data_IF_621354263560
#
_entry.id   IF_621354263560
#
_cell.length_a   1.000
_cell.length_b   1.000
_cell.length_c   1.000
_cell.angle_alpha   90.00
_cell.angle_beta   90.00
_cell.angle_gamma   90.00
#
_symmetry.space_group_name_H-M   'P 1'
#
loop_
_entity.id
_entity.type
_entity.pdbx_description
1 polymer ?
#
# COMPACT_ATOMS: atom_id res chain seq x y z
N UNK A 1 6.40 1.86 3.82
CA UNK A 1 6.21 0.36 3.07
C UNK A 1 7.51 -0.39 3.35
N UNK A 2 7.06 -1.25 3.89
CA UNK A 2 7.93 -2.98 4.49
C UNK A 2 7.23 -3.99 3.23
N UNK A 3 8.20 -4.93 3.18
CA UNK A 3 8.13 -5.89 1.90
C UNK A 3 8.73 -6.72 2.75
N UNK A 4 8.45 -7.71 3.01
CA UNK A 4 8.70 -9.45 3.68
C UNK A 4 8.55 -10.29 2.17
N UNK A 5 9.68 -10.71 1.84
CA UNK A 5 9.81 -11.96 0.55
C UNK A 5 9.89 -13.17 1.56
N UNK A 6 9.41 -14.48 0.66
CA UNK A 6 9.60 -15.61 0.78
C UNK A 6 9.03 -16.65 -0.15
N UNK A 7 9.06 -18.07 -0.01
CA UNK A 7 8.60 -18.99 -1.05
C UNK A 7 7.54 -18.81 -1.34
N UNK A 8 7.08 -18.70 -3.19
CA UNK A 8 5.77 -18.98 -3.52
C UNK A 8 4.87 -20.11 -3.11
N UNK A 9 3.78 -19.72 -2.53
CA UNK A 9 2.59 -20.57 -2.64
C UNK A 9 1.76 -21.46 -3.81
N UNK A 10 2.16 -20.68 -4.78
CA UNK A 10 1.52 -20.91 -5.97
C UNK A 10 2.35 -21.49 -7.13
N UNK A 11 2.06 -22.19 -7.82
CA UNK A 11 3.32 -22.99 -8.83
C UNK A 11 3.93 -21.95 -9.73
N UNK A 12 3.17 -20.67 -10.19
CA UNK A 12 3.34 -20.07 -11.39
C UNK A 12 4.20 -18.86 -10.85
N UNK A 13 3.90 -18.79 -9.54
CA UNK A 13 5.20 -17.48 -8.90
C UNK A 13 6.44 -17.93 -8.81
N UNK A 14 7.18 -16.60 -8.91
CA UNK A 14 8.62 -16.92 -8.19
C UNK A 14 9.02 -16.60 -7.16
N UNK A 15 8.14 -15.45 -6.51
CA UNK A 15 8.36 -15.16 -4.76
C UNK A 15 7.03 -14.58 -4.57
N UNK A 16 7.02 -15.06 -3.29
CA UNK A 16 5.63 -14.22 -2.29
C UNK A 16 5.93 -13.09 -1.82
N UNK A 17 5.57 -12.05 -1.33
CA UNK A 17 5.68 -11.41 -0.46
C UNK A 17 4.23 -11.14 0.97
N UNK A 18 4.55 -10.17 1.54
CA UNK A 18 3.37 -9.58 2.46
C UNK A 18 4.27 -8.20 2.50
N UNK A 19 2.93 -7.22 2.56
CA UNK A 19 3.55 -5.91 2.39
C UNK A 19 2.57 -4.74 3.52
N UNK A 20 3.49 -4.05 4.23
CA UNK A 20 2.34 -3.43 4.99
C UNK A 20 3.12 -2.07 5.27
N UNK A 21 2.04 -1.36 4.31
CA UNK A 21 2.01 0.30 4.06
C UNK A 21 1.76 1.33 5.96
N UNK A 22 2.48 1.97 5.95
CA UNK A 22 2.34 2.25 7.85
C UNK A 22 1.03 3.34 7.71
N UNK A 23 0.14 3.80 8.45
CA UNK A 23 -0.59 4.14 8.18
C UNK A 23 -1.18 5.40 9.12
N UNK A 24 0.37 5.68 9.90
CA UNK A 24 0.90 6.32 10.60
C UNK A 24 2.29 6.89 10.60
N UNK A 25 2.74 7.89 11.47
CA UNK A 25 4.30 8.55 11.67
C UNK A 25 4.63 7.10 12.53
N UNK A 26 6.22 6.80 11.87
CA UNK A 26 7.27 5.87 12.28
C UNK A 26 8.16 6.57 13.20
N UNK A 27 8.06 6.17 14.20
CA UNK A 27 9.53 6.37 15.57
C UNK A 27 10.42 5.17 15.75
N UNK A 28 11.30 5.23 14.74
CA UNK A 28 12.60 4.09 14.95
C UNK A 28 13.16 3.91 16.85
N UNK A 29 12.85 4.66 17.07
CA UNK A 29 12.79 4.18 18.90
C UNK A 29 11.39 3.87 19.45
N UNK A 30 10.51 3.69 19.69
CA UNK A 30 8.93 3.22 19.69
C UNK A 30 8.79 2.52 18.37
N UNK A 31 8.83 1.11 18.22
CA UNK A 31 8.58 -0.12 17.64
C UNK A 31 7.32 -0.38 17.34
N UNK A 32 6.38 0.11 18.94
CA UNK A 32 4.73 0.02 18.53
C UNK A 32 4.20 1.42 18.21
N UNK A 33 4.60 2.27 17.36
CA UNK A 33 4.42 3.39 16.60
C UNK A 33 4.50 2.95 14.91
N UNK A 34 5.56 1.53 14.74
CA UNK A 34 5.13 1.09 13.65
C UNK A 34 3.69 0.52 13.25
N UNK A 35 2.44 1.37 13.21
CA UNK A 35 1.25 0.70 12.39
C UNK A 35 1.23 0.42 10.90
N UNK A 36 0.33 -0.37 10.67
CA UNK A 36 0.35 -0.12 9.21
C UNK A 36 -0.66 -1.31 9.03
N UNK A 37 -1.12 -0.91 7.21
CA UNK A 37 -2.42 -1.94 6.90
C UNK A 37 -1.76 -2.89 5.70
N UNK A 38 -2.41 -4.00 5.89
CA UNK A 38 -1.66 -5.18 4.83
C UNK A 38 -1.76 -4.90 3.43
N UNK A 39 -1.58 -4.81 2.15
CA UNK A 39 -1.95 -4.63 0.92
C UNK A 39 -1.86 -6.09 0.84
N UNK A 40 -3.43 -6.50 -0.03
CA UNK A 40 -4.12 -7.34 -0.14
C UNK A 40 -3.74 -7.94 -1.73
N UNK A 41 -2.69 -7.11 -2.53
CA UNK A 41 -2.14 -7.36 -3.78
C UNK A 41 -0.24 -7.37 -3.31
N UNK A 42 0.16 -8.24 -4.26
CA UNK A 42 1.62 -7.71 -4.26
C UNK A 42 2.61 -6.75 -4.10
N UNK A 43 1.54 -5.64 -4.46
CA UNK A 43 1.91 -4.21 -4.41
C UNK A 43 2.84 -3.81 -5.70
N UNK A 44 2.72 -3.01 -6.80
CA UNK A 44 3.01 -2.95 -7.80
C UNK A 44 4.68 -2.00 -7.62
N UNK A 45 4.24 -0.96 -6.51
CA UNK A 45 5.92 -0.24 -6.07
C UNK A 45 6.67 -1.06 -5.80
N UNK A 46 6.19 -1.97 -4.77
CA UNK A 46 7.03 -3.39 -3.79
C UNK A 46 7.28 -4.15 -5.11
N UNK A 47 6.82 -5.16 -5.60
CA UNK A 47 7.29 -5.52 -6.81
C UNK A 47 8.53 -4.74 -8.22
N UNK A 48 8.30 -3.38 -8.19
CA UNK A 48 9.42 -2.89 -8.61
C UNK A 48 10.83 -2.67 -7.85
N UNK A 49 10.51 -2.67 -6.51
CA UNK A 49 11.98 -2.88 -5.61
C UNK A 49 12.38 -3.94 -5.57
N UNK A 50 11.76 -4.77 -5.38
CA UNK A 50 12.26 -6.20 -5.35
C UNK A 50 12.74 -6.60 -6.69
N UNK A 51 12.12 -6.30 -8.08
CA UNK A 51 12.93 -6.79 -9.55
C UNK A 51 14.27 -5.94 -9.26
N UNK A 52 14.20 -4.69 -9.00
CA UNK A 52 15.77 -3.98 -8.81
C UNK A 52 16.49 -4.11 -8.44
N UNK A 53 16.28 -4.91 -6.59
CA UNK A 53 17.20 -5.90 -6.03
C UNK A 53 17.22 -6.98 -6.28
N UNK A 54 16.70 -7.76 -7.01
CA UNK A 54 16.89 -9.21 -7.33
C UNK A 54 17.86 -8.80 -9.01
N UNK A 55 17.79 -8.05 -10.11
CA UNK A 55 18.03 -7.52 -11.08
C UNK A 55 19.85 -6.99 -10.42
N UNK A 56 19.88 -6.29 -9.40
CA UNK A 56 21.55 -6.08 -8.69
C UNK A 56 22.07 -6.94 -8.48
N UNK A 57 21.38 -8.02 -8.12
CA UNK A 57 22.35 -9.19 -7.17
C UNK A 57 22.43 -10.44 -8.70
N UNK A 58 21.91 -9.49 -9.59
CA UNK A 58 22.19 -11.20 -10.89
C UNK A 58 21.17 -11.45 -11.35
N UNK A 59 20.30 -11.70 -9.99
CA UNK A 59 19.10 -13.22 -10.16
C UNK A 59 17.97 -12.80 -11.06
N UNK A 60 17.58 -12.04 -11.57
CA UNK A 60 16.48 -11.08 -12.41
C UNK A 60 17.23 -10.61 -13.47
N UNK A 61 17.29 -11.19 -15.00
CA UNK A 61 17.66 -10.72 -15.99
C UNK A 61 16.56 -9.60 -16.44
N UNK A 62 17.01 -8.39 -17.24
CA UNK A 62 16.31 -7.74 -18.29
C UNK A 62 15.37 -8.55 -19.46
N UNK A 63 13.73 -8.10 -19.44
CA UNK A 63 13.34 -8.57 -20.31
C UNK A 63 12.67 -10.00 -19.58
N UNK A 64 13.29 -10.36 -18.68
CA UNK A 64 12.60 -11.63 -18.00
C UNK A 64 11.08 -11.07 -16.86
N UNK A 65 10.46 -12.32 -17.30
CA UNK A 65 9.04 -12.00 -16.93
C UNK A 65 9.65 -12.25 -15.07
N UNK A 66 8.79 -12.22 -14.30
CA UNK A 66 8.86 -12.60 -12.60
C UNK A 66 7.08 -12.11 -11.75
N UNK A 67 7.27 -13.44 -11.69
CA UNK A 67 5.89 -13.21 -11.29
C UNK A 67 5.96 -13.31 -10.01
N UNK A 68 5.19 -12.55 -9.90
CA UNK A 68 5.07 -11.63 -7.93
C UNK A 68 3.88 -11.90 -7.23
N UNK A 69 3.49 -12.94 -6.28
CA UNK A 69 2.81 -13.52 -5.30
C UNK A 69 2.14 -12.56 -4.03
N UNK A 70 1.23 -12.29 -3.82
CA UNK A 70 0.69 -11.23 -3.01
C UNK A 70 0.30 -12.25 -1.82
N UNK A 71 -0.40 -11.51 -0.32
CA UNK A 71 -0.47 -12.59 0.78
C UNK A 71 -2.17 -13.32 0.09
N UNK A 72 -2.99 -13.19 -0.11
CA UNK A 72 -3.90 -13.74 -1.33
C UNK A 72 -3.84 -14.59 -2.27
N UNK A 73 -2.42 -14.75 -2.52
CA UNK A 73 -2.57 -15.41 -3.80
C UNK A 73 -2.70 -14.97 -5.22
N UNK A 74 -2.84 -13.42 -5.02
CA UNK A 74 -2.96 -13.37 -6.37
C UNK A 74 -1.39 -12.56 -7.11
N UNK A 75 -1.50 -12.99 -8.09
CA UNK A 75 -0.12 -12.37 -8.89
C UNK A 75 -0.12 -11.49 -9.77
N UNK A 76 1.04 -10.73 -9.90
CA UNK A 76 1.32 -9.71 -10.75
C UNK A 76 2.62 -10.31 -11.94
N UNK A 77 2.40 -9.73 -12.98
CA UNK A 77 3.63 -10.79 -13.79
C UNK A 77 4.66 -8.44 -14.07
N UNK A 78 5.86 -9.00 -13.79
CA UNK A 78 6.57 -7.73 -13.47
C UNK A 78 7.48 -7.96 -14.92
N UNK A 79 8.18 -6.88 -15.84
CA UNK A 79 9.62 -7.03 -16.19
C UNK A 79 10.38 -5.97 -16.14
N UNK A 80 11.95 -5.81 -16.59
CA UNK A 80 12.28 -5.02 -16.27
C UNK A 80 12.50 -4.59 -18.03
N UNK A 81 11.99 -3.76 -18.13
CA UNK A 81 12.34 -3.35 -19.31
C UNK A 81 13.60 -2.44 -20.24
N UNK A 82 14.08 -1.88 -19.51
CA UNK A 82 15.77 -1.27 -19.34
C UNK A 82 16.32 -1.23 -17.89
N UNK A 83 17.48 -0.81 -18.31
CA UNK A 83 18.37 -0.21 -17.56
C UNK A 83 18.85 1.26 -17.49
N UNK A 84 18.33 2.41 -16.49
CA UNK A 84 18.79 3.78 -16.66
C UNK A 84 19.48 4.36 -15.83
N UNK A 85 19.61 5.40 -15.01
CA UNK A 85 20.40 6.43 -14.49
C UNK A 85 19.15 7.15 -13.68
N UNK A 86 19.42 7.50 -12.14
CA UNK A 86 18.53 8.16 -11.77
C UNK A 86 19.71 8.84 -10.58
N UNK A 87 19.95 10.07 -10.93
CA UNK A 87 20.62 11.39 -10.16
C UNK A 87 22.13 10.42 -9.84
N UNK A 88 22.81 9.51 -11.16
CA UNK A 88 23.95 9.09 -11.22
C UNK A 88 23.76 7.65 -10.63
N UNK A 89 23.17 7.12 -9.67
CA UNK A 89 23.23 5.51 -9.61
C UNK A 89 22.08 4.76 -10.55
N UNK A 90 22.52 3.84 -10.56
CA UNK A 90 22.02 2.53 -11.36
C UNK A 90 20.26 2.45 -10.76
N UNK A 91 19.53 2.43 -12.00
CA UNK A 91 17.98 2.01 -11.98
C UNK A 91 18.04 1.25 -12.88
N UNK A 92 16.50 0.84 -12.98
CA UNK A 92 15.41 -0.30 -14.10
C UNK A 92 14.47 0.38 -13.95
N UNK A 93 13.85 0.61 -15.45
CA UNK A 93 12.41 0.76 -15.53
C UNK A 93 11.61 -0.45 -15.75
N UNK A 94 11.20 -0.54 -14.63
CA UNK A 94 9.81 -2.16 -14.08
C UNK A 94 8.68 -1.36 -14.92
N UNK A 95 7.81 -2.68 -15.43
CA UNK A 95 6.66 -2.61 -15.82
C UNK A 95 5.64 -3.61 -15.25
N UNK A 96 5.14 -3.52 -14.63
CA UNK A 96 3.96 -4.34 -13.92
C UNK A 96 2.59 -4.70 -14.74
N UNK A 97 2.13 -5.70 -14.95
CA UNK A 97 0.94 -6.50 -15.33
C UNK A 97 -0.17 -7.18 -14.43
N UNK A 98 -1.43 -6.31 -13.87
CA UNK A 98 -1.81 -7.01 -13.01
C UNK A 98 -3.76 -6.80 -13.59
N UNK A 99 -4.58 -6.94 -13.01
CA UNK A 99 -5.90 -6.85 -13.35
C UNK A 99 -6.69 -6.55 -12.25
N UNK A 100 -7.78 -5.58 -12.57
CA UNK A 100 -8.95 -5.01 -12.13
C UNK A 100 -10.13 -5.31 -12.33
N UNK A 101 -11.20 -5.17 -11.62
CA UNK A 101 -12.55 -5.30 -12.02
C UNK A 101 -13.25 -4.68 -11.12
N UNK A 102 -14.44 -3.59 -11.88
CA UNK A 102 -14.90 -2.93 -11.45
C UNK A 102 -16.23 -3.50 -10.40
N UNK A 103 -15.97 -2.89 -9.47
CA UNK A 103 -16.68 -3.44 -8.11
C UNK A 103 -17.96 -2.72 -7.93
N UNK A 104 -17.84 -1.56 -7.99
CA UNK A 104 -19.60 -0.85 -7.77
C UNK A 104 -19.18 0.50 -8.37
N UNK A 105 -20.14 1.31 -8.44
CA UNK A 105 -20.28 2.61 -8.64
C UNK A 105 -20.71 3.79 -6.97
N UNK A 106 -19.91 4.29 -6.47
CA UNK A 106 -20.75 5.21 -5.77
C UNK A 106 -20.51 6.70 -5.53
N UNK A 107 -21.47 7.21 -4.65
CA UNK A 107 -21.86 9.33 -4.41
C UNK A 107 -21.37 9.03 -3.14
N UNK A 108 -20.26 9.39 -2.96
CA UNK A 108 -20.42 9.92 -1.42
C UNK A 108 -21.10 11.61 -1.41
N UNK A 109 -21.74 11.90 -0.56
CA UNK A 109 -21.98 13.00 -0.20
C UNK A 109 -21.77 13.67 1.56
N UNK A 110 -21.19 15.25 1.63
CA UNK A 110 -20.98 15.53 3.10
C UNK A 110 -21.98 16.49 3.28
N UNK A 111 -22.69 16.38 4.19
CA UNK A 111 -22.99 17.33 5.08
C UNK A 111 -22.75 18.45 5.97
N UNK A 112 -22.76 19.54 5.67
CA UNK A 112 -22.41 20.72 6.62
C UNK A 112 -22.24 20.58 8.05
N UNK A 113 -23.69 20.42 8.34
CA UNK A 113 -23.98 19.64 9.61
C UNK A 113 -23.44 18.31 10.33
N UNK A 114 -22.85 17.30 9.78
CA UNK A 114 -22.37 16.23 9.80
C UNK A 114 -21.36 16.28 11.22
N UNK A 115 -21.49 15.03 11.95
CA UNK A 115 -21.21 15.46 13.56
C UNK A 115 -19.69 14.66 13.52
N UNK A 116 -19.14 14.42 12.38
CA UNK A 116 -17.85 13.94 11.94
C UNK A 116 -17.70 14.23 10.03
N UNK A 117 -17.35 15.58 9.81
CA UNK A 117 -16.88 16.02 9.07
C UNK A 117 -15.49 15.96 8.58
N UNK A 118 -14.74 15.67 9.17
CA UNK A 118 -13.47 15.34 9.33
C UNK A 118 -12.73 14.21 9.72
N UNK A 119 -13.92 12.91 9.65
CA UNK A 119 -13.35 11.37 9.74
C UNK A 119 -13.68 11.24 11.27
N UNK A 120 -13.48 9.74 11.32
CA UNK A 120 -12.86 9.12 12.79
C UNK A 120 -12.27 7.92 12.51
N UNK A 121 -11.80 7.26 13.47
CA UNK A 121 -11.18 5.98 13.43
C UNK A 121 -11.62 5.19 14.80
N UNK A 122 -11.82 3.95 14.60
CA UNK A 122 -11.94 3.22 15.51
C UNK A 122 -10.55 2.47 15.84
N UNK A 123 -10.01 2.25 17.11
CA UNK A 123 -8.55 2.46 17.23
C UNK A 123 -7.96 0.34 17.00
N UNK A 124 -9.22 -0.24 17.36
CA UNK A 124 -8.50 -1.39 17.30
C UNK A 124 -8.54 -2.08 15.79
N UNK A 125 -9.52 -1.44 15.15
CA UNK A 125 -9.57 -1.78 13.22
C UNK A 125 -8.27 -1.15 13.23
N UNK A 126 -7.51 -0.11 13.46
CA UNK A 126 -6.80 0.48 12.06
C UNK A 126 -4.97 0.68 13.37
N UNK A 127 -5.18 -0.28 14.31
CA UNK A 127 -4.02 0.06 14.95
C UNK A 127 -4.06 0.62 15.86
N UNK A 128 -3.43 0.13 16.97
CA UNK A 128 -3.51 0.69 18.65
C UNK A 128 -2.56 1.74 18.66
N UNK A 129 -2.33 2.66 17.69
CA UNK A 129 -1.63 3.81 17.99
C UNK A 129 -2.39 5.37 17.39
N UNK A 130 -3.35 5.22 17.10
CA UNK A 130 -4.28 5.89 16.45
C UNK A 130 -5.42 6.73 17.93
N UNK A 131 -4.64 7.72 18.30
CA UNK A 131 -5.41 8.74 19.32
C UNK A 131 -6.36 9.33 18.60
N UNK A 132 -7.53 9.17 18.87
CA UNK A 132 -8.91 9.50 18.38
C UNK A 132 -8.85 10.84 18.87
N UNK A 133 -9.41 12.17 17.70
CA UNK A 133 -9.21 13.26 18.52
C UNK A 133 -10.74 13.38 19.07
N UNK A 134 -11.48 12.23 19.19
CA UNK A 134 -12.95 12.53 20.04
C UNK A 134 -13.44 13.30 19.07
N UNK A 135 -14.71 13.19 19.19
CA UNK A 135 -15.94 14.01 18.59
C UNK A 135 -15.74 15.21 18.22
N UNK A 136 -15.99 16.37 17.09
CA UNK A 136 -15.47 17.37 16.87
C UNK A 136 -17.07 18.36 17.99
N UNK A 137 -16.45 19.27 18.53
CA UNK A 137 -17.28 19.98 19.29
C UNK A 137 -18.73 20.07 18.36
N UNK A 138 -19.78 20.39 18.79
CA UNK A 138 -21.15 20.57 18.51
C UNK A 138 -20.89 21.62 17.46
N UNK A 139 -21.39 21.76 15.82
CA UNK A 139 -21.43 22.99 15.48
C UNK A 139 -22.91 23.61 16.32
N UNK A 140 -22.52 25.15 16.10
CA UNK A 140 -23.23 26.36 16.75
C UNK A 140 -24.43 26.62 16.39
N UNK A 141 -25.23 26.18 17.31
CA UNK A 141 -26.89 25.97 16.65
C UNK A 141 -27.33 27.17 15.94
N UNK A 142 -27.09 27.46 14.89
CA UNK A 142 -27.69 28.82 14.18
C UNK A 142 -29.14 28.71 14.12
N UNK A 143 -29.23 29.72 15.22
CA UNK A 143 -30.78 30.26 15.78
C UNK A 143 -31.49 30.77 14.03
N UNK A 144 -32.65 29.47 14.25
CA UNK A 144 -33.28 29.98 12.82
C UNK A 144 -33.94 32.01 12.50
N UNK A 145 -34.24 31.87 11.40
CA UNK A 145 -34.75 33.30 10.95
C UNK A 145 -36.17 33.45 11.46
N UNK A 146 -36.46 34.62 12.06
CA UNK A 146 -37.51 34.80 12.94
C UNK A 146 -38.62 34.99 11.35
#
# INVERSE_FOLDING_TARGET
IALLSGAPSVPHADLRNAVVVSTEGLDWRRPDTCTGALDRFPCGTGTSAEMACLHARGELASGQDFCHEGVLQTVFTGWLMAETKVHGSSAVGPRISGRAWVTGHARWVLDPDAHFPEEYKVGDIWGSGASNPGPPAPAPRGRAPE
#
